data_IF_904116360627
#
_entry.id   IF_904116360627
#
_cell.length_a   1.000
_cell.length_b   1.000
_cell.length_c   1.000
_cell.angle_alpha   90.00
_cell.angle_beta   90.00
_cell.angle_gamma   90.00
#
_symmetry.space_group_name_H-M   'P 1'
#
loop_
_entity.id
_entity.type
_entity.pdbx_description
1 polymer ?
#
# COMPACT_ATOMS: atom_id res chain seq x y z
N UNK A 1 20.35 10.38 -3.02
CA UNK A 1 19.38 9.08 -3.10
C UNK A 1 19.78 7.78 -2.03
N UNK A 2 18.83 7.02 -1.42
CA UNK A 2 18.79 6.66 -0.78
C UNK A 2 18.93 5.19 -1.94
N UNK A 3 20.00 4.14 -1.39
CA UNK A 3 20.00 3.12 -2.14
C UNK A 3 18.13 1.84 -2.15
N UNK A 4 17.91 1.74 -3.38
CA UNK A 4 16.74 1.07 -3.43
C UNK A 4 16.75 -0.43 -2.44
N UNK A 5 15.66 -0.77 -1.99
CA UNK A 5 16.21 -2.53 -0.87
C UNK A 5 15.44 -3.14 -2.44
N UNK A 6 15.96 -4.81 -1.75
CA UNK A 6 15.59 -5.31 -2.89
C UNK A 6 14.24 -6.04 -2.40
N UNK A 7 13.29 -6.24 -3.39
CA UNK A 7 12.00 -6.79 -3.07
C UNK A 7 11.75 -8.40 -4.10
N UNK A 8 11.37 -9.24 -3.08
CA UNK A 8 11.86 -10.20 -4.01
C UNK A 8 9.98 -10.82 -5.25
N UNK A 9 9.34 -10.06 -4.37
CA UNK A 9 7.73 -10.09 -4.86
C UNK A 9 7.88 -9.25 -6.14
N UNK A 10 8.32 -8.38 -6.01
CA UNK A 10 8.64 -7.85 -7.14
C UNK A 10 9.53 -8.06 -8.52
N UNK A 11 10.58 -8.87 -7.98
CA UNK A 11 11.43 -9.76 -8.77
C UNK A 11 10.80 -10.60 -9.24
N UNK A 12 9.66 -11.80 -8.76
CA UNK A 12 9.29 -12.80 -9.16
C UNK A 12 7.86 -12.27 -10.05
N UNK A 13 7.36 -11.25 -9.82
CA UNK A 13 6.44 -10.81 -11.39
C UNK A 13 7.44 -10.27 -12.60
N UNK A 14 8.12 -9.51 -12.53
CA UNK A 14 9.31 -8.96 -13.03
C UNK A 14 9.98 -10.18 -13.65
N UNK A 15 10.15 -11.46 -13.72
CA UNK A 15 10.90 -12.76 -13.79
C UNK A 15 9.47 -13.12 -14.62
N UNK A 16 8.38 -13.25 -14.22
CA UNK A 16 7.15 -13.81 -14.75
C UNK A 16 6.68 -13.19 -16.28
N UNK A 17 6.72 -11.77 -16.03
CA UNK A 17 7.00 -10.81 -17.24
C UNK A 17 8.17 -10.60 -18.21
N UNK A 18 8.90 -11.04 -17.63
CA UNK A 18 10.09 -11.52 -18.94
C UNK A 18 10.14 -12.69 -19.43
N UNK A 19 9.53 -13.82 -18.52
CA UNK A 19 9.05 -15.05 -19.08
C UNK A 19 8.20 -15.03 -20.36
N UNK A 20 6.88 -14.38 -20.04
CA UNK A 20 6.02 -13.88 -20.85
C UNK A 20 6.46 -13.06 -22.59
N UNK A 21 7.46 -12.16 -22.04
CA UNK A 21 7.90 -11.80 -23.14
C UNK A 21 8.94 -12.49 -24.04
N UNK A 22 9.83 -12.92 -23.34
CA UNK A 22 10.67 -14.12 -24.18
C UNK A 22 10.05 -15.42 -25.18
N UNK A 23 8.70 -15.71 -24.49
CA UNK A 23 7.85 -16.83 -25.11
C UNK A 23 7.02 -16.43 -26.10
N UNK A 24 6.76 -15.16 -25.95
CA UNK A 24 6.06 -14.27 -26.89
C UNK A 24 7.00 -13.68 -28.18
N UNK A 25 7.76 -13.72 -28.10
CA UNK A 25 9.21 -12.45 -28.49
C UNK A 25 8.31 -11.50 -28.84
N UNK A 26 8.04 -10.79 -27.96
CA UNK A 26 7.33 -9.22 -28.05
C UNK A 26 7.38 -8.46 -26.73
N UNK A 27 8.15 -7.22 -26.83
CA UNK A 27 8.68 -6.08 -25.82
C UNK A 27 7.34 -5.66 -25.65
N UNK A 28 6.49 -5.12 -24.53
CA UNK A 28 5.09 -5.02 -23.74
C UNK A 28 5.27 -4.80 -23.12
N UNK A 29 4.64 -3.62 -21.96
CA UNK A 29 4.72 -3.63 -20.49
C UNK A 29 3.30 -4.41 -20.10
N UNK A 30 2.92 -4.83 -21.02
CA UNK A 30 1.32 -5.61 -20.98
C UNK A 30 0.94 -6.91 -22.15
N UNK A 31 1.05 -8.06 -21.78
CA UNK A 31 0.94 -9.07 -22.56
C UNK A 31 -0.60 -9.16 -22.95
N UNK A 32 -0.79 -9.51 -23.87
CA UNK A 32 -2.47 -10.65 -24.28
C UNK A 32 -3.18 -11.17 -23.31
N UNK A 33 -3.74 -10.66 -22.25
CA UNK A 33 -4.53 -11.34 -21.33
C UNK A 33 -3.48 -11.69 -19.95
N UNK A 34 -2.42 -10.67 -20.09
CA UNK A 34 -1.44 -10.79 -19.22
C UNK A 34 -2.36 -9.33 -17.85
N UNK A 35 -2.40 -9.21 -16.49
CA UNK A 35 -3.00 -8.80 -15.37
C UNK A 35 -2.17 -7.29 -15.92
N UNK A 36 -2.51 -6.13 -15.71
CA UNK A 36 -1.34 -5.04 -15.14
C UNK A 36 -0.18 -5.01 -14.14
N UNK A 37 0.42 -4.75 -14.49
CA UNK A 37 1.86 -4.18 -13.55
C UNK A 37 1.86 -4.36 -12.43
N UNK A 38 0.48 -3.17 -11.56
CA UNK A 38 0.04 -3.26 -10.38
C UNK A 38 -0.60 -4.68 -9.61
N UNK A 39 -1.12 -5.41 -10.70
CA UNK A 39 -1.44 -6.75 -10.32
C UNK A 39 -0.76 -7.97 -10.19
N UNK A 40 0.32 -7.57 -11.19
CA UNK A 40 1.27 -9.07 -11.18
C UNK A 40 2.30 -8.76 -9.89
N UNK A 41 2.38 -7.37 -9.37
CA UNK A 41 2.88 -6.91 -8.57
C UNK A 41 2.49 -7.45 -7.46
N UNK A 42 1.18 -6.82 -7.46
CA UNK A 42 0.35 -7.37 -5.79
C UNK A 42 0.46 -9.31 -5.57
N UNK A 43 -0.05 -9.42 -7.54
CA UNK A 43 -0.42 -11.28 -7.12
C UNK A 43 0.94 -11.87 -6.69
N UNK A 44 1.74 -11.26 -6.95
CA UNK A 44 3.39 -11.94 -6.56
C UNK A 44 3.55 -11.82 -4.97
N UNK A 45 2.98 -10.72 -4.30
CA UNK A 45 2.99 -10.41 -2.62
C UNK A 45 3.76 -9.27 -2.46
N UNK A 46 4.19 -8.11 -3.95
CA UNK A 46 4.39 -7.22 -3.51
C UNK A 46 3.42 -6.31 -2.65
N UNK A 47 4.22 -5.01 -1.80
CA UNK A 47 2.63 -4.23 -1.16
C UNK A 47 3.67 -2.84 -1.18
N UNK A 48 2.42 -1.96 -1.72
CA UNK A 48 3.62 -0.59 -2.38
C UNK A 48 2.23 0.33 -2.24
N UNK A 49 2.63 1.88 -2.59
CA UNK A 49 1.66 2.85 -2.78
C UNK A 49 1.58 3.09 -4.14
N UNK A 50 2.90 2.86 -4.86
CA UNK A 50 3.44 3.30 -6.47
C UNK A 50 4.07 2.32 -6.61
N UNK A 51 4.03 2.05 -7.96
CA UNK A 51 4.79 0.95 -9.14
C UNK A 51 5.31 1.41 -10.17
N UNK A 52 6.19 1.38 -10.60
CA UNK A 52 7.09 1.38 -12.14
C UNK A 52 7.85 0.12 -12.71
N UNK A 53 8.00 0.01 -13.84
CA UNK A 53 8.28 -0.63 -14.99
C UNK A 53 9.49 -0.32 -15.85
N UNK A 54 10.58 -0.60 -16.13
CA UNK A 54 11.26 -0.49 -17.14
C UNK A 54 11.18 -2.37 -17.94
N UNK A 55 11.16 -1.90 -19.24
CA UNK A 55 11.45 -3.38 -19.52
C UNK A 55 12.31 -3.27 -21.05
N UNK A 56 13.29 -4.36 -21.19
CA UNK A 56 13.96 -4.33 -22.66
C UNK A 56 14.14 -5.41 -23.35
N UNK A 57 14.32 -5.84 -24.55
CA UNK A 57 15.25 -6.87 -25.03
C UNK A 57 16.66 -6.07 -25.41
N UNK A 58 17.69 -7.08 -25.40
CA UNK A 58 19.35 -6.77 -25.52
C UNK A 58 19.90 -8.41 -25.44
N UNK A 59 21.27 -7.96 -26.06
CA UNK A 59 22.47 -8.92 -26.28
C UNK A 59 22.95 -8.77 -25.16
N UNK A 60 23.24 -8.16 -23.71
CA UNK A 60 23.44 -8.17 -22.71
C UNK A 60 23.11 -6.89 -21.87
N UNK A 61 23.34 -7.62 -20.80
CA UNK A 61 22.68 -6.47 -19.76
C UNK A 61 23.25 -5.18 -19.51
N UNK A 62 24.37 -4.89 -19.49
CA UNK A 62 25.44 -3.56 -19.99
C UNK A 62 24.57 -2.46 -20.85
N UNK A 63 24.47 -3.47 -21.76
CA UNK A 63 23.90 -2.93 -23.75
C UNK A 63 21.98 -2.13 -22.94
N UNK A 64 21.47 -3.33 -22.45
CA UNK A 64 20.63 -2.97 -21.95
C UNK A 64 20.20 -1.39 -21.02
N UNK A 65 21.16 -1.74 -19.65
CA UNK A 65 21.00 -0.38 -18.84
C UNK A 65 21.69 0.45 -19.64
N UNK A 66 22.61 0.82 -20.17
CA UNK A 66 23.07 1.72 -21.07
C UNK A 66 21.61 2.26 -21.65
N UNK A 67 20.83 1.15 -22.16
CA UNK A 67 20.04 1.76 -23.60
C UNK A 67 18.87 2.84 -22.39
N UNK A 68 18.22 1.86 -21.23
CA UNK A 68 17.39 2.75 -20.32
C UNK A 68 17.40 3.94 -19.65
N UNK A 69 19.15 4.55 -19.63
CA UNK A 69 20.17 5.40 -19.03
C UNK A 69 19.82 6.80 -19.85
N UNK A 70 20.09 6.07 -21.45
CA UNK A 70 19.61 6.90 -22.39
C UNK A 70 18.26 7.26 -22.45
N UNK A 71 17.55 6.89 -22.23
CA UNK A 71 15.49 6.92 -22.39
C UNK A 71 15.25 7.56 -21.46
N UNK A 72 14.78 9.02 -21.72
CA UNK A 72 14.23 9.80 -20.73
C UNK A 72 13.24 9.20 -19.56
N UNK A 73 12.44 8.59 -20.28
CA UNK A 73 11.33 7.63 -19.63
C UNK A 73 12.04 6.65 -18.76
N UNK A 74 12.60 5.55 -19.23
CA UNK A 74 13.45 4.50 -18.36
C UNK A 74 14.43 5.40 -17.31
N UNK A 75 15.31 6.11 -17.78
CA UNK A 75 15.98 6.95 -16.74
C UNK A 75 15.45 7.55 -15.42
N UNK A 76 13.83 8.19 -15.63
CA UNK A 76 13.44 8.64 -15.00
C UNK A 76 12.32 7.98 -13.55
N UNK A 77 12.46 6.56 -14.45
CA UNK A 77 11.97 5.31 -12.90
C UNK A 77 13.34 5.04 -12.24
N UNK A 78 14.33 4.80 -12.96
CA UNK A 78 15.77 4.53 -12.60
C UNK A 78 16.16 5.42 -11.42
N UNK A 79 16.10 7.05 -11.33
CA UNK A 79 16.79 7.84 -11.04
C UNK A 79 15.21 8.80 -10.08
N UNK A 80 13.90 8.17 -9.74
CA UNK A 80 12.98 8.29 -8.93
C UNK A 80 13.51 7.81 -7.42
N UNK A 81 13.31 9.56 -7.22
CA UNK A 81 13.46 9.18 -5.41
C UNK A 81 12.92 8.60 -4.43
N UNK A 82 11.51 8.70 -5.06
CA UNK A 82 10.41 8.45 -4.05
C UNK A 82 10.51 7.04 -4.23
N UNK A 83 10.84 5.98 -5.09
CA UNK A 83 10.76 4.43 -4.81
C UNK A 83 12.30 4.15 -3.88
N UNK A 84 11.33 3.02 -3.36
CA UNK A 84 12.13 2.51 -2.34
C UNK A 84 12.38 1.25 -2.38
N UNK A 85 11.71 0.32 -3.67
CA UNK A 85 12.60 -1.42 -3.39
C UNK A 85 12.15 -0.83 -5.04
N UNK A 86 13.14 -2.12 -5.37
CA UNK A 86 13.40 -2.90 -6.70
C UNK A 86 13.29 -4.14 -6.88
N UNK A 87 12.77 -4.78 -7.85
CA UNK A 87 12.85 -6.35 -8.36
C UNK A 87 13.44 -6.08 -9.70
N UNK A 88 13.97 -7.37 -10.27
CA UNK A 88 15.03 -7.20 -11.29
C UNK A 88 14.55 -8.76 -11.74
N UNK A 89 13.49 -9.32 -13.16
CA UNK A 89 13.88 -10.13 -14.04
C UNK A 89 14.10 -10.24 -15.21
N UNK A 90 15.19 -11.21 -15.25
CA UNK A 90 16.03 -11.67 -16.30
C UNK A 90 15.69 -12.93 -17.66
N UNK A 91 15.57 -13.31 -18.66
CA UNK A 91 15.18 -14.36 -19.03
C UNK A 91 15.96 -14.33 -20.41
N UNK A 92 16.79 -15.79 -20.94
CA UNK A 92 17.79 -15.49 -21.79
C UNK A 92 17.13 -16.36 -22.66
N UNK A 93 16.35 -15.63 -24.43
CA UNK A 93 15.71 -16.50 -25.02
C UNK A 93 16.46 -16.19 -26.47
N UNK A 94 16.89 -17.79 -26.88
CA UNK A 94 17.70 -17.40 -28.63
C UNK A 94 18.93 -16.16 -28.53
N UNK A 95 19.47 -16.71 -27.28
CA UNK A 95 20.65 -15.52 -27.17
C UNK A 95 20.59 -13.91 -26.75
N UNK A 96 19.20 -13.22 -26.85
CA UNK A 96 19.08 -12.42 -26.38
C UNK A 96 18.42 -12.33 -24.71
N UNK A 97 18.20 -11.11 -24.28
CA UNK A 97 17.70 -11.15 -22.56
C UNK A 97 16.56 -10.36 -22.94
N UNK A 98 15.84 -10.80 -22.12
CA UNK A 98 14.40 -10.10 -21.86
C UNK A 98 14.05 -9.84 -20.31
N UNK A 99 14.54 -8.40 -20.51
CA UNK A 99 14.64 -7.68 -18.92
C UNK A 99 13.72 -6.92 -18.36
N UNK A 100 13.05 -6.90 -17.30
CA UNK A 100 12.35 -5.87 -16.16
C UNK A 100 13.05 -5.70 -15.03
N UNK A 101 12.50 -4.41 -15.18
CA UNK A 101 13.04 -4.15 -13.95
C UNK A 101 11.79 -3.03 -13.15
N UNK A 102 11.06 -3.87 -12.00
CA UNK A 102 9.99 -4.02 -11.10
C UNK A 102 10.23 -2.24 -10.12
N UNK A 103 10.17 -1.22 -10.11
CA UNK A 103 10.24 -0.44 -8.83
C UNK A 103 8.92 -0.22 -7.79
N UNK A 104 9.26 -0.07 -6.73
CA UNK A 104 7.90 0.28 -5.98
C UNK A 104 8.09 1.67 -5.03
N UNK A 105 7.14 2.15 -4.46
CA UNK A 105 7.18 2.75 -2.92
C UNK A 105 6.79 1.79 -2.28
N UNK A 106 7.71 0.83 -1.61
CA UNK A 106 7.14 -0.22 -0.67
C UNK A 106 6.29 0.37 0.65
N UNK A 107 5.22 -0.18 1.09
CA UNK A 107 4.71 -0.26 2.31
C UNK A 107 5.21 -1.57 2.94
N UNK A 108 5.64 -1.14 4.18
CA UNK A 108 5.78 -2.08 5.34
C UNK A 108 4.64 -2.60 5.54
N UNK A 109 4.48 -4.53 5.83
CA UNK A 109 3.45 -4.71 6.56
C UNK A 109 3.63 -4.54 8.43
N UNK A 110 2.27 -3.92 8.47
CA UNK A 110 2.70 -3.28 10.05
C UNK A 110 1.22 -4.21 10.33
N UNK A 111 1.16 -4.76 11.41
CA UNK A 111 0.69 -5.92 12.23
C UNK A 111 -0.76 -5.11 12.44
N UNK A 112 -2.11 -6.02 13.09
CA UNK A 112 -3.05 -4.78 13.16
C UNK A 112 -2.94 -4.12 14.34
N UNK A 113 -2.41 -5.05 15.32
CA UNK A 113 -2.47 -4.06 16.66
C UNK A 113 -1.47 -2.79 16.81
N UNK A 114 -0.35 -2.72 15.99
CA UNK A 114 1.22 -1.69 16.02
C UNK A 114 0.19 -0.84 14.72
N UNK A 115 -0.74 -1.40 14.01
CA UNK A 115 -1.64 -0.34 13.06
C UNK A 115 -2.52 0.66 14.41
N UNK A 116 -2.53 -0.08 14.89
CA UNK A 116 -3.91 0.62 15.91
C UNK A 116 -3.28 1.61 17.17
N UNK A 117 -2.40 1.26 17.66
CA UNK A 117 -1.31 2.19 18.97
C UNK A 117 -0.88 3.02 17.92
N UNK A 118 -0.09 3.25 16.58
CA UNK A 118 -0.27 4.64 16.14
C UNK A 118 -1.39 5.34 15.82
N UNK A 119 -2.44 4.72 15.25
CA UNK A 119 -3.55 5.50 15.36
C UNK A 119 -3.93 6.16 16.67
N UNK A 120 -3.89 5.42 17.58
CA UNK A 120 -4.13 5.57 18.91
C UNK A 120 -3.30 6.94 19.38
N UNK A 121 -2.52 6.68 19.48
CA UNK A 121 -1.65 7.49 19.91
C UNK A 121 -1.64 9.08 18.97
N UNK A 122 -1.87 9.13 17.79
CA UNK A 122 -1.78 10.24 17.04
C UNK A 122 -3.27 10.62 17.68
N UNK A 123 -4.60 10.17 18.03
CA UNK A 123 -5.69 10.78 18.32
C UNK A 123 -5.42 11.18 20.33
N UNK A 124 -4.45 10.65 20.57
CA UNK A 124 -4.44 11.17 22.11
C UNK A 124 -3.39 12.29 21.99
N UNK A 125 -2.45 12.57 21.28
CA UNK A 125 -2.28 13.65 20.74
C UNK A 125 -2.55 14.80 20.49
N UNK A 126 -3.91 14.38 19.73
CA UNK A 126 -4.92 15.55 19.97
C UNK A 126 -6.18 15.33 21.00
N UNK A 127 -5.95 15.39 22.08
CA UNK A 127 -6.38 15.18 23.70
C UNK A 127 -7.56 14.73 23.74
N UNK A 128 -7.61 13.64 22.66
CA UNK A 128 -8.83 12.41 23.00
C UNK A 128 -8.30 11.18 24.06
N UNK A 129 -8.89 10.75 24.78
CA UNK A 129 -8.95 9.26 25.50
C UNK A 129 -9.06 8.62 24.73
N UNK A 130 -8.11 7.48 25.40
CA UNK A 130 -8.86 6.21 24.89
C UNK A 130 -9.88 5.46 25.29
N UNK A 131 -10.80 4.61 24.59
CA UNK A 131 -11.68 3.85 24.94
C UNK A 131 -11.71 2.43 24.78
N UNK A 132 -12.17 1.64 25.73
CA UNK A 132 -11.80 0.10 25.59
C UNK A 132 -12.49 -0.46 24.62
N UNK A 133 -13.29 0.50 23.98
CA UNK A 133 -13.53 -0.40 23.05
C UNK A 133 -13.56 -1.01 21.55
N UNK A 134 -12.22 -1.40 21.79
CA UNK A 134 -10.90 -1.76 20.60
C UNK A 134 -11.71 -2.80 19.66
N UNK A 135 -12.40 -3.76 20.37
CA UNK A 135 -12.90 -5.02 19.60
C UNK A 135 -13.90 -4.52 19.10
N UNK A 136 -14.95 -3.78 19.62
CA UNK A 136 -15.86 -3.06 18.63
C UNK A 136 -15.80 -2.77 17.71
N UNK A 137 -14.68 -1.79 17.82
CA UNK A 137 -14.08 -0.82 16.43
C UNK A 137 -13.40 -1.94 15.36
N UNK A 138 -12.70 -2.98 15.79
CA UNK A 138 -12.15 -4.36 15.05
C UNK A 138 -13.30 -4.29 13.92
N UNK A 139 -14.54 -5.12 15.02
CA UNK A 139 -15.56 -5.89 14.61
C UNK A 139 -16.22 -4.61 13.12
N UNK A 140 -16.47 -3.83 13.67
CA UNK A 140 -16.85 -2.62 12.88
C UNK A 140 -15.93 -2.18 11.41
N UNK A 141 -14.82 -2.41 11.50
CA UNK A 141 -13.69 -2.60 10.30
C UNK A 141 -13.74 -3.12 9.40
N UNK A 142 -14.42 -4.94 9.60
CA UNK A 142 -14.19 -5.86 9.34
C UNK A 142 -15.59 -5.76 8.59
N UNK A 143 -16.86 -5.36 9.53
CA UNK A 143 -17.91 -5.48 9.21
C UNK A 143 -18.84 -4.24 7.98
N UNK A 144 -19.79 -4.49 7.47
CA UNK A 144 -20.77 -2.49 7.27
C UNK A 144 -21.88 -2.69 7.74
N UNK A 145 -21.58 -1.65 8.56
CA UNK A 145 -22.89 -1.47 9.42
C UNK A 145 -22.73 -1.08 11.03
N UNK A 146 -23.23 -0.62 11.91
CA UNK A 146 -23.27 -0.78 13.39
C UNK A 146 -24.06 -1.98 14.01
N UNK A 147 -23.54 -2.08 14.83
CA UNK A 147 -24.45 -3.10 15.89
C UNK A 147 -25.51 -2.32 16.12
N UNK A 148 -26.81 -3.12 16.58
CA UNK A 148 -27.87 -2.98 17.23
C UNK A 148 -27.43 -2.76 18.51
N UNK A 149 -28.27 -1.32 19.23
CA UNK A 149 -27.55 -0.68 20.36
C UNK A 149 -26.32 0.11 20.62
N UNK A 150 -25.55 -0.25 19.89
CA UNK A 150 -24.43 0.20 19.84
C UNK A 150 -24.70 1.84 19.05
N UNK A 151 -23.83 3.13 19.63
CA UNK A 151 -24.09 4.00 19.60
C UNK A 151 -22.53 5.09 20.25
N UNK A 152 -21.70 5.07 19.07
CA UNK A 152 -21.22 6.27 19.55
C UNK A 152 -21.71 6.99 18.63
N UNK A 153 -20.91 8.44 19.21
CA UNK A 153 -21.12 9.56 18.21
C UNK A 153 -21.08 9.28 16.57
N UNK A 154 -19.72 9.06 16.54
CA UNK A 154 -19.38 8.90 14.99
C UNK A 154 -18.70 7.50 15.06
N UNK A 155 -18.86 7.04 13.80
CA UNK A 155 -18.34 6.04 13.02
C UNK A 155 -17.39 6.70 12.06
N UNK A 156 -15.98 6.68 11.70
CA UNK A 156 -15.30 6.76 10.70
C UNK A 156 -14.52 5.82 10.32
N UNK A 157 -15.22 5.74 8.57
CA UNK A 157 -14.27 4.21 8.24
C UNK A 157 -13.32 5.17 7.13
N UNK A 158 -11.74 4.43 6.89
CA UNK A 158 -10.80 4.89 6.18
C UNK A 158 -10.04 3.87 5.86
N UNK A 159 -9.31 3.98 4.58
CA UNK A 159 -8.35 3.21 3.77
C UNK A 159 -7.16 4.58 3.67
N UNK A 160 -6.34 4.25 4.11
CA UNK A 160 -4.64 5.48 3.48
C UNK A 160 -3.74 4.07 2.98
N UNK A 161 -2.71 4.87 2.13
CA UNK A 161 -1.36 4.09 2.19
C UNK A 161 -0.24 4.54 3.54
N UNK A 162 -0.50 5.41 3.96
CA UNK A 162 -0.14 5.68 4.81
C UNK A 162 -0.64 5.88 6.31
N UNK A 163 -0.34 5.45 7.70
CA UNK A 163 -1.43 5.99 9.17
C UNK A 163 -0.30 6.53 9.89
N UNK A 164 1.09 6.97 8.76
CA UNK A 164 1.72 8.40 10.30
C UNK A 164 0.72 9.53 10.76
N UNK A 165 -0.38 10.20 9.82
CA UNK A 165 -1.30 11.19 10.29
C UNK A 165 -2.55 11.04 10.27
N UNK A 166 -3.43 11.37 10.85
CA UNK A 166 -4.62 11.11 10.63
C UNK A 166 -5.23 12.09 9.50
N UNK A 167 -6.39 11.20 8.47
CA UNK A 167 -6.89 11.78 7.32
C UNK A 167 -7.33 13.51 7.76
N UNK A 168 -7.80 14.08 7.18
CA UNK A 168 -7.86 15.35 7.17
C UNK A 168 -9.70 15.70 7.65
N UNK A 169 -10.32 14.40 7.16
CA UNK A 169 -11.85 14.83 7.53
C UNK A 169 -11.79 14.20 9.28
N UNK A 170 -10.81 13.49 9.71
CA UNK A 170 -11.20 12.88 10.47
C UNK A 170 -10.40 14.32 11.51
N UNK A 171 -9.24 14.48 12.07
CA UNK A 171 -8.67 16.19 12.31
C UNK A 171 -10.10 17.24 12.27
N UNK A 172 -10.24 17.20 11.10
CA UNK A 172 -11.86 18.53 11.15
C UNK A 172 -12.82 18.06 12.15
N UNK A 173 -12.98 17.11 12.50
CA UNK A 173 -14.51 16.34 12.79
C UNK A 173 -13.92 16.77 14.47
N UNK A 174 -12.47 16.23 15.32
CA UNK A 174 -11.92 16.46 16.15
C UNK A 174 -11.82 18.15 16.78
N UNK A 175 -11.24 18.76 15.94
CA UNK A 175 -11.54 20.31 15.47
C UNK A 175 -13.20 20.76 16.56
N UNK A 176 -14.18 20.05 16.39
CA UNK A 176 -15.63 20.89 16.57
C UNK A 176 -15.43 20.36 18.14
N UNK A 177 -14.63 19.85 18.47
CA UNK A 177 -14.40 19.65 20.15
C UNK A 177 -15.54 19.03 21.13
N UNK A 178 -16.53 18.42 20.09
CA UNK A 178 -17.37 17.32 20.62
C UNK A 178 -16.96 16.08 21.49
N UNK A 179 -15.90 15.69 21.22
CA UNK A 179 -16.10 13.90 21.22
C UNK A 179 -14.58 14.46 22.43
N UNK A 180 -14.15 13.24 23.24
CA UNK A 180 -13.63 13.50 24.37
C UNK A 180 -12.78 12.02 24.46
N UNK A 181 -13.71 10.81 23.84
CA UNK A 181 -12.85 9.74 23.73
C UNK A 181 -12.65 9.36 22.63
N UNK A 182 -11.92 8.11 22.10
CA UNK A 182 -11.96 7.73 20.73
C UNK A 182 -11.28 6.10 21.06
N UNK A 183 -11.67 5.13 20.05
CA UNK A 183 -11.35 3.73 20.00
C UNK A 183 -11.06 3.61 18.80
N UNK A 184 -9.96 3.02 18.28
CA UNK A 184 -9.40 2.30 17.11
C UNK A 184 -9.13 1.12 16.98
N UNK A 185 -10.26 0.57 15.82
CA UNK A 185 -9.57 -0.87 15.32
C UNK A 185 -9.35 -0.99 13.82
N UNK A 186 -8.04 -1.79 13.39
CA UNK A 186 -7.59 -1.97 12.32
C UNK A 186 -8.41 -3.36 11.58
N UNK A 187 -8.42 -3.46 10.37
CA UNK A 187 -8.57 -4.84 10.20
C UNK A 187 -7.84 -5.41 8.86
N UNK A 188 -7.74 -6.10 8.31
CA UNK A 188 -7.06 -6.81 6.80
C UNK A 188 -8.18 -5.81 5.49
N UNK A 189 -6.77 -5.51 4.68
CA UNK A 189 -7.27 -4.86 3.38
C UNK A 189 -8.48 -5.48 2.67
N UNK A 190 -8.99 -4.94 1.91
CA UNK A 190 -9.84 -5.96 0.96
C UNK A 190 -9.40 -6.73 0.16
N UNK A 191 -9.12 -7.71 -0.82
CA UNK A 191 -8.53 -8.30 -1.24
C UNK A 191 -8.73 -6.99 -2.68
N UNK A 192 -7.88 -6.08 -3.55
CA UNK A 192 -8.19 -5.43 -4.18
C UNK A 192 -7.20 -6.53 -5.15
N UNK A 193 -7.97 -6.03 -6.72
CA UNK A 193 -6.42 -6.79 -7.72
C UNK A 193 -5.63 -6.15 -8.28
N UNK A 194 -5.43 -4.95 -7.57
CA UNK A 194 -4.30 -4.08 -7.75
C UNK A 194 -3.16 -3.98 -6.95
N UNK A 195 -2.83 -5.21 -6.44
CA UNK A 195 -1.93 -5.29 -5.38
C UNK A 195 -1.35 -3.49 -4.54
N UNK A 196 -2.07 -2.69 -4.67
CA UNK A 196 -1.63 -1.36 -3.81
C UNK A 196 -2.30 -1.62 -2.12
N UNK A 197 -1.35 -1.32 -1.47
CA UNK A 197 -1.14 -1.77 -0.22
C UNK A 197 -2.10 -0.23 0.66
N UNK A 198 -3.28 -0.60 1.48
CA UNK A 198 -3.81 0.60 1.84
C UNK A 198 -4.39 -0.42 3.60
N UNK A 199 -4.08 0.51 4.78
CA UNK A 199 -4.39 0.50 5.80
C UNK A 199 -5.68 0.55 5.89
N UNK A 200 -6.94 -0.05 6.71
CA UNK A 200 -8.34 0.10 6.92
C UNK A 200 -8.41 0.08 8.22
N UNK A 201 -8.90 1.82 8.43
CA UNK A 201 -8.83 1.32 9.93
C UNK A 201 -10.57 2.35 10.13
N UNK A 202 -10.90 2.04 11.07
CA UNK A 202 -12.26 2.32 11.51
C UNK A 202 -11.83 3.37 12.94
N UNK A 203 -12.41 4.53 13.06
CA UNK A 203 -12.34 5.44 14.50
C UNK A 203 -13.62 5.58 14.67
N UNK A 204 -13.70 5.46 16.22
CA UNK A 204 -15.34 5.50 17.04
C UNK A 204 -15.03 6.86 17.79
N UNK A 205 -15.44 7.32 17.54
CA UNK A 205 -15.66 8.94 18.40
C UNK A 205 -16.83 8.55 19.19
N UNK A 206 -16.15 9.55 20.54
CA UNK A 206 -17.63 9.12 21.38
C UNK A 206 -17.62 10.92 22.53
N UNK A 207 -18.58 11.33 22.84
CA UNK A 207 -18.61 12.30 23.33
C UNK A 207 -18.66 12.43 24.91
N UNK A 208 -18.31 13.50 25.55
CA UNK A 208 -18.23 13.47 27.20
C UNK A 208 -19.50 12.55 28.05
N UNK A 209 -19.36 11.26 28.35
CA UNK A 209 -20.46 10.40 29.13
C UNK A 209 -20.90 11.62 29.53
N UNK A 210 -22.20 12.31 29.89
CA UNK A 210 -22.80 12.75 30.64
C UNK A 210 -23.61 12.05 31.99
N UNK A 211 -22.74 12.43 32.85
CA UNK A 211 -23.24 11.64 34.31
C UNK A 211 -24.60 11.30 34.03
N UNK A 212 -25.19 9.84 34.27
CA UNK A 212 -26.05 9.90 34.36
C UNK A 212 -26.86 10.00 35.87
N UNK A 213 -27.08 10.91 36.08
CA UNK A 213 -27.70 10.74 37.44
C UNK A 213 -28.65 9.75 37.75
N UNK A 214 -27.85 9.15 38.26
CA UNK A 214 -29.35 8.38 39.27
C UNK A 214 -30.45 8.96 39.76
#
# INVERSE_FOLDING_TARGET
MQPLKWDNALAEAARQHALLMAKHDNLSHQLPGEPPLDQRAGQAGARFSQVGENIAIGPQAQAIHSGWMHSPGHRANILDVHFTALGVGVIEEEGELYAVEDFSVAIASVDIDEQEEKVTALLAAKGLRVSDERETARKLCSEEGAPAGYRPMLILRYEAPDISELPEALERKIREGKYREAAVGACQPRKNATGIARFRITVLLFGAQGKSEK
#
